data_IF_901574954757
#
_entry.id   IF_901574954757
#
_cell.length_a   1.000
_cell.length_b   1.000
_cell.length_c   1.000
_cell.angle_alpha   90.00
_cell.angle_beta   90.00
_cell.angle_gamma   90.00
#
_symmetry.space_group_name_H-M   'P 1'
#
loop_
_entity.id
_entity.type
_entity.pdbx_description
1 polymer ?
#
# COMPACT_ATOMS: atom_id res chain seq x y z
N UNK A 1 34.64 49.97 -18.17
CA UNK A 1 33.92 49.53 -17.28
C UNK A 1 33.16 48.00 -17.13
N UNK A 2 33.90 47.13 -16.67
CA UNK A 2 33.12 46.14 -16.49
C UNK A 2 32.40 45.68 -15.49
N UNK A 3 31.69 45.37 -14.92
CA UNK A 3 30.56 44.46 -14.26
C UNK A 3 29.56 43.32 -14.37
N UNK A 4 30.41 42.27 -14.35
CA UNK A 4 29.79 40.82 -14.25
C UNK A 4 28.59 40.30 -13.83
N UNK A 5 27.12 40.42 -14.55
CA UNK A 5 26.13 39.97 -14.09
C UNK A 5 25.97 38.37 -13.87
N UNK A 6 26.33 38.01 -12.54
CA UNK A 6 25.86 36.94 -11.74
C UNK A 6 24.59 36.30 -11.91
N UNK A 7 24.49 35.12 -12.91
CA UNK A 7 23.10 34.51 -12.42
C UNK A 7 23.19 34.01 -11.84
N UNK A 8 22.53 33.65 -11.17
CA UNK A 8 22.28 33.06 -9.57
C UNK A 8 21.39 32.02 -10.35
N UNK A 9 21.90 30.50 -10.02
CA UNK A 9 21.47 29.28 -11.12
C UNK A 9 20.73 28.47 -9.86
N UNK A 10 19.30 28.83 -10.19
CA UNK A 10 18.23 28.48 -8.66
C UNK A 10 18.76 26.90 -9.39
N UNK A 11 19.34 26.07 -8.76
CA UNK A 11 19.29 24.60 -8.85
C UNK A 11 17.42 23.97 -8.04
N UNK A 12 16.68 23.45 -9.25
CA UNK A 12 15.02 23.41 -8.13
C UNK A 12 15.26 21.59 -8.16
N UNK A 13 15.75 21.87 -7.16
CA UNK A 13 15.96 20.77 -6.62
C UNK A 13 14.70 19.47 -6.68
N UNK A 14 13.92 18.87 -8.40
CA UNK A 14 12.99 17.64 -8.18
C UNK A 14 13.60 16.63 -7.58
N UNK A 15 12.77 16.50 -6.25
CA UNK A 15 12.76 15.40 -6.26
C UNK A 15 12.00 14.84 -6.26
N UNK A 16 12.74 13.80 -7.68
CA UNK A 16 12.36 12.37 -8.69
C UNK A 16 12.24 11.49 -7.61
N UNK A 17 11.28 11.58 -6.55
CA UNK A 17 10.94 10.43 -5.63
C UNK A 17 10.11 9.75 -6.67
N UNK A 18 10.16 8.41 -6.39
CA UNK A 18 9.04 7.10 -7.09
C UNK A 18 7.94 7.35 -6.48
N UNK A 19 6.64 7.56 -6.97
CA UNK A 19 5.49 7.35 -6.64
C UNK A 19 5.27 6.50 -5.67
N UNK A 20 4.35 6.32 -4.86
CA UNK A 20 4.16 5.33 -3.65
C UNK A 20 3.62 4.39 -4.61
N UNK A 21 3.04 4.36 -5.39
CA UNK A 21 2.52 2.99 -7.01
C UNK A 21 3.83 2.69 -6.92
N UNK A 22 4.73 3.74 -7.70
CA UNK A 22 5.91 2.70 -8.25
C UNK A 22 6.30 1.60 -7.25
N UNK A 23 6.29 2.28 -6.25
CA UNK A 23 7.02 1.87 -4.64
C UNK A 23 6.90 0.06 -4.15
N UNK A 24 5.17 0.25 -4.53
CA UNK A 24 4.54 -0.55 -4.20
C UNK A 24 4.41 -2.00 -5.31
N UNK A 25 4.20 -1.43 -6.80
CA UNK A 25 4.97 -2.51 -7.86
C UNK A 25 5.84 -3.08 -7.35
N UNK A 26 6.87 -2.19 -7.17
CA UNK A 26 8.61 -3.27 -7.56
C UNK A 26 8.45 -3.87 -6.09
N UNK A 27 8.10 -4.10 -5.06
CA UNK A 27 7.64 -4.65 -3.92
C UNK A 27 6.75 -5.92 -4.05
N UNK A 28 5.95 -5.74 -4.90
CA UNK A 28 5.04 -6.95 -5.27
C UNK A 28 5.82 -8.58 -4.64
N UNK A 29 6.62 -8.51 -5.31
CA UNK A 29 7.66 -9.91 -5.24
C UNK A 29 8.10 -10.42 -3.56
N UNK A 30 8.22 -9.66 -3.06
CA UNK A 30 8.25 -9.57 -1.33
C UNK A 30 7.56 -9.44 -0.48
N UNK A 31 6.13 -8.46 -1.07
CA UNK A 31 4.71 -9.07 -0.85
C UNK A 31 4.43 -10.06 -1.13
N UNK A 32 4.39 -10.95 -2.19
CA UNK A 32 3.77 -11.94 -1.91
C UNK A 32 4.78 -13.02 -1.53
N UNK A 33 5.70 -13.05 -1.33
CA UNK A 33 6.49 -13.89 0.26
C UNK A 33 5.87 -13.83 0.93
N UNK A 34 5.80 -12.73 1.88
CA UNK A 34 4.85 -12.35 2.95
C UNK A 34 3.20 -13.07 3.20
N UNK A 35 2.70 -12.92 1.50
CA UNK A 35 1.50 -13.35 1.85
C UNK A 35 1.17 -14.45 2.13
N UNK A 36 1.98 -15.98 1.26
CA UNK A 36 2.49 -17.00 0.98
C UNK A 36 2.85 -17.72 2.44
N UNK A 37 3.80 -16.98 3.53
CA UNK A 37 4.37 -17.09 4.73
C UNK A 37 3.17 -16.44 5.78
N UNK A 38 2.36 -15.47 5.55
CA UNK A 38 1.45 -15.31 6.25
C UNK A 38 0.31 -16.50 6.87
N UNK A 39 0.68 -16.70 8.10
CA UNK A 39 -0.34 -18.26 8.47
C UNK A 39 -1.79 -17.69 9.04
N UNK A 40 -2.29 -18.86 8.92
CA UNK A 40 -3.85 -18.57 9.69
C UNK A 40 -3.70 -18.59 11.07
N UNK A 41 -2.83 -18.04 11.81
CA UNK A 41 -2.74 -17.94 13.27
C UNK A 41 -3.40 -16.47 13.44
N UNK A 42 -4.28 -16.36 14.03
CA UNK A 42 -5.06 -15.17 14.77
C UNK A 42 -4.00 -13.50 15.19
N UNK A 43 -3.67 -13.75 14.58
CA UNK A 43 -2.26 -12.17 14.79
C UNK A 43 -2.00 -11.67 13.50
N UNK A 44 -3.21 -10.76 13.63
CA UNK A 44 -2.95 -9.44 12.38
C UNK A 44 -1.33 -8.51 13.11
N UNK A 45 -0.50 -8.63 12.06
CA UNK A 45 0.88 -7.70 12.87
C UNK A 45 0.29 -6.66 12.90
N UNK A 46 0.09 -6.12 13.83
CA UNK A 46 -0.64 -4.65 14.30
C UNK A 46 0.65 -3.48 14.45
N UNK A 47 1.95 -4.07 14.38
CA UNK A 47 2.90 -2.81 14.06
C UNK A 47 3.40 -2.94 12.93
N UNK A 48 4.04 -1.93 12.53
CA UNK A 48 4.40 -1.27 11.17
C UNK A 48 5.64 -2.03 10.69
N UNK A 49 6.01 -2.77 9.76
CA UNK A 49 6.27 -3.49 8.67
C UNK A 49 6.94 -2.81 7.70
N UNK A 50 8.11 -2.79 7.24
CA UNK A 50 8.90 -3.11 6.20
C UNK A 50 8.84 -3.85 5.24
N UNK A 51 7.77 -3.77 3.91
CA UNK A 51 8.14 -4.53 3.08
C UNK A 51 8.39 -4.43 1.61
N UNK A 52 9.84 -5.07 0.88
CA UNK A 52 10.26 -3.91 -0.21
C UNK A 52 10.89 -2.47 0.46
N UNK A 53 10.48 -1.98 -0.78
CA UNK A 53 10.36 0.00 -0.72
C UNK A 53 9.52 0.42 -0.04
N UNK A 54 8.14 -0.23 0.79
CA UNK A 54 6.82 0.30 1.37
C UNK A 54 6.54 -0.18 2.96
N UNK A 55 6.50 0.74 3.81
CA UNK A 55 5.99 0.40 5.59
C UNK A 55 4.30 -0.26 4.65
N UNK A 56 4.09 -1.09 5.93
CA UNK A 56 2.65 -1.11 6.26
C UNK A 56 2.36 -1.20 7.20
N UNK A 57 1.30 -0.32 7.94
CA UNK A 57 0.82 -0.24 9.43
C UNK A 57 0.41 -1.93 10.20
N UNK A 58 -0.11 -2.20 8.97
CA UNK A 58 -0.56 -4.31 9.32
C UNK A 58 -0.56 -5.25 7.87
N UNK A 59 -0.51 -5.93 8.26
CA UNK A 59 -0.67 -7.01 7.23
C UNK A 59 -0.96 -8.51 8.09
N UNK A 60 -2.36 -8.61 7.17
CA UNK A 60 -3.61 -9.76 7.85
C UNK A 60 -4.13 -10.48 7.22
N UNK A 61 -4.51 -11.30 7.48
CA UNK A 61 -5.01 -12.48 6.50
C UNK A 61 -6.80 -12.59 7.23
N UNK A 62 -7.54 -12.40 6.75
CA UNK A 62 -8.86 -13.05 6.13
C UNK A 62 -9.59 -13.58 5.04
N UNK A 63 -10.04 -14.92 5.90
CA UNK A 63 -9.93 -16.07 4.59
C UNK A 63 -8.78 -16.40 3.45
N UNK A 64 -8.80 -16.50 2.21
CA UNK A 64 -7.71 -16.48 1.08
C UNK A 64 -7.52 -15.32 0.88
N UNK A 65 -7.51 -13.83 1.39
CA UNK A 65 -6.64 -12.77 0.94
C UNK A 65 -5.74 -12.29 2.34
N UNK A 66 -5.19 -11.70 1.75
CA UNK A 66 -3.86 -11.00 2.38
C UNK A 66 -3.92 -9.82 2.52
N UNK A 67 -4.65 -8.63 3.04
CA UNK A 67 -4.40 -7.64 3.27
C UNK A 67 -3.03 -7.13 4.08
N UNK A 68 -2.47 -5.67 3.06
CA UNK A 68 -1.44 -4.87 3.87
C UNK A 68 -2.19 -3.39 3.70
N UNK A 69 -2.14 -3.10 4.71
CA UNK A 69 -2.54 -1.67 5.51
C UNK A 69 -1.78 -0.40 5.26
N UNK A 70 -1.83 0.60 4.65
CA UNK A 70 -1.14 1.44 4.04
C UNK A 70 -1.81 2.88 5.26
N UNK A 71 -2.89 3.35 4.99
CA UNK A 71 -3.11 4.33 5.51
C UNK A 71 -3.80 4.16 7.72
N UNK A 72 -4.09 5.25 7.86
CA UNK A 72 -3.78 5.26 9.11
C UNK A 72 -4.94 4.90 10.37
N UNK A 73 -5.46 4.30 11.14
CA UNK A 73 -6.19 3.98 12.04
C UNK A 73 -6.35 5.26 12.65
N UNK A 74 -6.67 6.15 12.45
CA UNK A 74 -7.23 7.44 12.66
C UNK A 74 -8.80 7.19 13.06
N UNK A 75 -9.66 8.15 13.62
CA UNK A 75 -11.38 8.43 13.78
C UNK A 75 -11.04 9.14 12.65
N UNK A 76 -12.24 8.20 11.78
CA UNK A 76 -12.61 9.39 10.39
C UNK A 76 -11.78 8.90 9.30
N UNK A 77 -10.68 7.94 9.24
CA UNK A 77 -10.17 7.79 7.87
C UNK A 77 -10.44 6.41 7.79
N UNK A 78 -10.85 6.64 6.76
CA UNK A 78 -11.14 5.25 5.64
C UNK A 78 -9.62 4.29 5.60
N UNK A 79 -9.65 2.88 6.10
CA UNK A 79 -8.44 2.60 6.06
C UNK A 79 -8.32 1.75 4.25
N UNK A 80 -7.38 2.11 3.99
CA UNK A 80 -6.90 1.63 2.39
C UNK A 80 -5.37 0.84 2.51
N UNK A 81 -5.53 0.29 1.05
CA UNK A 81 -3.92 -0.44 0.87
C UNK A 81 -4.02 -1.53 -0.14
N UNK A 82 -3.73 -2.64 -0.18
CA UNK A 82 -3.14 -3.72 -1.22
C UNK A 82 -3.53 -4.95 -0.76
N UNK A 83 -5.01 -5.77 -1.57
CA UNK A 83 -4.62 -7.27 -1.65
C UNK A 83 -4.18 -7.86 -2.11
N UNK A 84 -4.03 -8.95 -2.05
CA UNK A 84 -2.92 -10.53 -2.37
C UNK A 84 -4.67 -11.48 -2.39
N UNK A 85 -5.40 -11.65 -3.35
CA UNK A 85 -6.16 -12.94 -3.40
C UNK A 85 -5.77 -13.58 -4.87
N UNK A 86 -5.23 -14.56 -4.75
CA UNK A 86 -4.72 -15.31 -5.87
C UNK A 86 -5.64 -16.32 -6.48
N UNK A 87 -6.64 -17.12 -5.41
CA UNK A 87 -7.70 -17.64 -5.80
C UNK A 87 -9.07 -16.76 -6.87
N UNK A 88 -9.50 -16.21 -6.21
CA UNK A 88 -10.77 -15.48 -6.91
C UNK A 88 -10.34 -13.76 -6.73
N UNK A 89 -11.34 -13.17 -7.12
CA UNK A 89 -11.92 -11.52 -7.40
C UNK A 89 -12.30 -11.52 -6.12
N UNK A 90 -11.38 -10.50 -4.97
CA UNK A 90 -12.12 -9.76 -3.84
C UNK A 90 -13.24 -9.32 -4.12
N UNK A 91 -14.69 -9.54 -3.20
CA UNK A 91 -15.74 -9.28 -3.13
C UNK A 91 -16.36 -8.67 -2.02
N UNK A 92 -16.99 -7.57 -1.49
CA UNK A 92 -17.60 -7.21 -0.48
C UNK A 92 -18.20 -7.62 0.55
N UNK A 93 -17.41 -8.57 1.20
CA UNK A 93 -18.53 -9.70 2.45
C UNK A 93 -18.13 -8.71 3.97
N UNK A 94 -17.72 -7.60 3.75
CA UNK A 94 -17.74 -7.03 4.85
C UNK A 94 -19.31 -6.67 5.57
N UNK A 95 -18.97 -6.07 6.80
CA UNK A 95 -20.24 -6.33 7.66
C UNK A 95 -20.94 -4.84 7.03
N UNK A 96 -22.35 -4.69 6.99
CA UNK A 96 -23.43 -3.80 5.79
C UNK A 96 -23.07 -2.29 6.50
N UNK A 97 -22.53 -2.42 7.96
CA UNK A 97 -21.94 -0.90 8.09
C UNK A 97 -20.48 0.03 7.20
N UNK A 98 -19.67 -1.32 6.74
CA UNK A 98 -18.16 -0.91 5.48
C UNK A 98 -18.98 -1.05 4.68
N UNK A 99 -18.54 -0.57 3.33
CA UNK A 99 -18.27 -0.32 2.10
C UNK A 99 -16.61 -0.79 1.53
N UNK A 100 -16.32 -1.66 1.20
CA UNK A 100 -15.00 -1.97 0.44
C UNK A 100 -15.05 -2.05 -1.15
N UNK A 101 -14.27 -1.50 -1.73
CA UNK A 101 -13.75 -1.38 -2.60
C UNK A 101 -12.56 -1.84 -3.29
N UNK A 102 -12.56 -2.98 -4.36
CA UNK A 102 -11.09 -3.31 -5.12
C UNK A 102 -11.27 -3.22 -6.60
N UNK A 103 -9.85 -2.47 -6.62
CA UNK A 103 -9.25 -2.13 -8.00
C UNK A 103 -8.03 -3.33 -8.63
N UNK A 104 -8.64 -3.76 -9.91
CA UNK A 104 -7.27 -4.64 -10.23
C UNK A 104 -6.34 -3.83 -10.81
N UNK A 105 -5.29 -4.64 -10.28
CA UNK A 105 -3.51 -4.01 -10.41
C UNK A 105 -3.11 -4.82 -11.45
N UNK A 106 -2.62 -5.82 -10.73
CA UNK A 106 -2.40 -7.08 -11.76
C UNK A 106 -2.03 -8.64 -10.87
N UNK A 107 -2.34 -9.46 -11.78
CA UNK A 107 -1.68 -10.66 -11.14
C UNK A 107 -2.97 -11.12 -9.89
N UNK A 108 -2.74 -11.73 -8.58
CA UNK A 108 -3.18 -11.49 -7.78
C UNK A 108 -3.14 -10.45 -6.79
N UNK A 109 -3.34 -9.17 -7.29
CA UNK A 109 -2.86 -8.09 -6.47
C UNK A 109 -4.29 -6.90 -6.64
N UNK A 110 -4.73 -6.41 -5.99
CA UNK A 110 -5.93 -5.68 -5.87
C UNK A 110 -5.42 -4.19 -5.09
N UNK A 111 -6.16 -2.92 -5.48
CA UNK A 111 -5.88 -2.30 -4.52
C UNK A 111 -7.39 -2.25 -3.79
N UNK A 112 -6.89 -1.68 -2.58
CA UNK A 112 -8.43 -1.81 -1.52
C UNK A 112 -8.95 -0.69 -0.46
N UNK A 113 -9.86 -0.28 -0.37
CA UNK A 113 -10.39 0.95 0.73
C UNK A 113 -12.00 0.48 1.09
N UNK A 114 -11.80 0.93 2.32
CA UNK A 114 -13.23 0.59 2.98
C UNK A 114 -14.01 2.16 2.50
N UNK A 115 -15.38 2.15 3.07
CA UNK A 115 -15.72 4.02 3.51
C UNK A 115 -16.94 3.29 4.38
N UNK A 116 -16.95 4.32 5.44
CA UNK A 116 -17.67 3.62 7.08
C UNK A 116 -18.58 4.64 7.09
#
# INVERSE_FOLDING_TARGET
MRKLVACVALALSTSCGHSEDQRIVRSFAEMEQVARTAGSDDGATTRPQEVGEVEFQAIYREGDRVYFKVGENGPGVDPYGYVWSPEHVPVDDSNPSVASSFEHIQGPWYRWSDSY
#
